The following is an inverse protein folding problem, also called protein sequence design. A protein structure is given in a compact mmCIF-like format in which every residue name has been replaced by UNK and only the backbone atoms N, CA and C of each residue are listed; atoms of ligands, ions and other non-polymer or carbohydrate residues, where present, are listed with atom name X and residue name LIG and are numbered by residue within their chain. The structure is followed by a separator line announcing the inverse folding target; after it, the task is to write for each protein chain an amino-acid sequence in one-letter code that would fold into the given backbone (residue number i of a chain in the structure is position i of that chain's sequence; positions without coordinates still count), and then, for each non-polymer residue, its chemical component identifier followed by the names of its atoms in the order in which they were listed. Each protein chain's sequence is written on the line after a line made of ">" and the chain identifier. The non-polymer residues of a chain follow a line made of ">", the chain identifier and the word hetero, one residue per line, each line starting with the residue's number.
data_IF_900435672015
#
_entry.id   IF_900435672015
#
_cell.length_a   1.000
_cell.length_b   1.000
_cell.length_c   1.000
_cell.angle_alpha   90.00
_cell.angle_beta   90.00
_cell.angle_gamma   90.00
#
_symmetry.space_group_name_H-M   'P 1'
#
loop_
_entity.id
_entity.type
_entity.pdbx_description
1 polymer ?
#
# COMPACT_ATOMS: atom_id res chain seq x y z
N UNK A 1 14.16 -7.03 -9.78
CA UNK A 1 13.11 -8.22 -9.85
C UNK A 1 11.89 -7.28 -9.87
N UNK A 2 11.12 -7.94 -10.61
CA UNK A 2 9.19 -7.61 -10.57
C UNK A 2 8.38 -7.62 -9.31
N UNK A 3 7.72 -6.33 -8.43
CA UNK A 3 6.87 -6.40 -7.86
C UNK A 3 5.73 -7.08 -7.65
N UNK A 4 5.58 -7.43 -8.74
CA UNK A 4 4.45 -8.39 -8.40
C UNK A 4 4.51 -9.61 -9.17
N UNK A 5 5.68 -9.59 -8.62
CA UNK A 5 5.95 -11.41 -9.64
C UNK A 5 5.23 -12.44 -8.35
N UNK A 6 4.90 -13.73 -9.26
CA UNK A 6 4.06 -14.85 -8.18
C UNK A 6 4.78 -14.74 -6.80
N UNK A 7 5.48 -15.06 -6.89
CA UNK A 7 6.86 -15.39 -5.66
C UNK A 7 6.11 -14.24 -4.24
N UNK A 8 5.96 -13.28 -4.55
CA UNK A 8 5.44 -11.87 -3.67
C UNK A 8 3.96 -11.86 -3.64
N UNK A 9 3.52 -12.08 -4.45
CA UNK A 9 1.52 -12.40 -4.74
C UNK A 9 1.12 -13.73 -3.88
N UNK A 10 2.05 -14.45 -3.73
CA UNK A 10 1.23 -15.73 -3.35
C UNK A 10 2.16 -15.80 -1.12
N UNK A 11 3.65 -14.96 -1.30
CA UNK A 11 4.23 -14.54 0.06
C UNK A 11 2.76 -13.82 0.61
N UNK A 12 2.33 -12.66 -0.02
CA UNK A 12 1.45 -11.52 0.39
C UNK A 12 0.13 -12.12 1.13
N UNK A 13 -0.60 -13.09 0.28
CA UNK A 13 -1.83 -13.85 1.09
C UNK A 13 -1.48 -14.70 1.90
N UNK A 14 0.01 -15.30 2.25
CA UNK A 14 0.38 -15.91 3.46
C UNK A 14 1.12 -15.25 4.67
N UNK A 15 0.84 -13.69 4.70
CA UNK A 15 1.05 -12.99 5.78
C UNK A 15 2.33 -12.50 5.50
N UNK A 16 3.87 -12.78 4.39
CA UNK A 16 4.79 -12.00 3.84
C UNK A 16 5.07 -11.10 3.02
N UNK A 17 5.58 -9.58 3.65
CA UNK A 17 5.79 -8.68 2.80
C UNK A 17 7.02 -9.02 1.89
N UNK A 18 7.40 -8.23 0.86
CA UNK A 18 8.62 -8.19 0.15
C UNK A 18 9.92 -8.23 1.20
N UNK A 19 9.96 -7.68 1.94
CA UNK A 19 11.36 -7.53 2.70
C UNK A 19 10.84 -8.37 3.50
N UNK A 20 10.29 -9.48 4.34
CA UNK A 20 10.55 -10.60 4.94
C UNK A 20 10.50 -11.62 4.08
N UNK A 21 9.60 -11.67 2.77
CA UNK A 21 10.48 -13.32 2.27
C UNK A 21 11.86 -12.87 1.22
N UNK A 22 12.13 -11.89 1.18
CA UNK A 22 13.73 -12.02 0.76
C UNK A 22 14.19 -12.11 1.84
N UNK A 23 14.34 -11.88 3.27
CA UNK A 23 14.90 -11.42 4.57
C UNK A 23 15.27 -12.93 4.71
N UNK A 24 13.84 -13.96 4.85
CA UNK A 24 14.11 -14.78 4.79
C UNK A 24 14.76 -16.17 4.07
N UNK A 25 14.72 -15.70 2.58
CA UNK A 25 15.28 -16.33 1.51
C UNK A 25 16.78 -16.14 1.84
N UNK A 26 17.75 -14.80 2.22
CA UNK A 26 18.65 -14.68 2.27
C UNK A 26 19.38 -15.47 3.55
N UNK A 27 18.84 -15.29 4.48
CA UNK A 27 18.78 -16.07 5.55
C UNK A 27 18.96 -17.54 5.88
N UNK A 28 18.17 -18.11 4.75
CA UNK A 28 18.07 -19.38 4.47
C UNK A 28 19.34 -19.92 4.00
N UNK A 29 19.43 -19.27 2.66
CA UNK A 29 20.76 -19.61 1.71
C UNK A 29 21.63 -19.51 2.45
N UNK A 30 22.11 -18.20 3.52
CA UNK A 30 23.08 -18.43 4.37
C UNK A 30 23.42 -19.44 5.29
N UNK A 31 22.11 -20.12 5.49
CA UNK A 31 22.26 -21.42 6.76
C UNK A 31 22.89 -22.12 5.91
N UNK A 32 22.68 -22.34 4.44
CA UNK A 32 22.22 -23.96 3.56
C UNK A 32 24.16 -23.33 3.58
N UNK A 33 24.52 -22.59 2.97
CA UNK A 33 26.72 -21.95 2.65
C UNK A 33 26.67 -20.92 3.48
N UNK A 34 27.55 -21.31 4.37
CA UNK A 34 28.10 -20.65 5.06
C UNK A 34 29.21 -19.62 4.97
N UNK A 35 29.93 -19.68 3.21
CA UNK A 35 30.61 -19.15 2.70
C UNK A 35 30.00 -18.04 2.50
N UNK A 36 28.59 -17.24 2.38
CA UNK A 36 27.57 -16.32 2.33
C UNK A 36 27.60 -15.10 3.72
N UNK A 37 28.04 -16.52 4.63
CA UNK A 37 27.66 -15.83 6.13
C UNK A 37 28.22 -14.46 6.52
N UNK A 38 29.89 -14.23 5.76
CA UNK A 38 30.38 -13.05 5.49
C UNK A 38 29.25 -11.34 4.92
N UNK A 39 28.89 -11.99 4.21
CA UNK A 39 28.02 -10.52 3.31
C UNK A 39 26.77 -11.17 4.56
N UNK A 40 26.53 -11.85 4.90
CA UNK A 40 24.89 -11.32 5.39
C UNK A 40 25.14 -10.76 7.10
N UNK A 41 26.53 -11.09 7.57
CA UNK A 41 27.08 -9.63 8.98
C UNK A 41 26.69 -8.34 8.13
N UNK A 42 27.36 -7.74 7.19
CA UNK A 42 27.33 -6.68 6.44
C UNK A 42 26.23 -5.79 6.09
N UNK A 43 24.79 -6.49 5.83
CA UNK A 43 23.45 -6.76 5.50
C UNK A 43 22.90 -6.21 7.19
N UNK A 44 23.00 -7.39 8.01
CA UNK A 44 22.47 -7.67 9.57
C UNK A 44 23.27 -6.07 10.25
N UNK A 45 24.70 -5.87 9.94
CA UNK A 45 25.17 -3.83 10.56
C UNK A 45 24.68 -3.41 9.67
N UNK A 46 24.45 -3.40 7.95
CA UNK A 46 23.60 -2.24 7.38
C UNK A 46 22.42 -2.06 7.87
N UNK A 47 21.33 -3.22 8.31
CA UNK A 47 20.26 -3.08 8.52
C UNK A 47 20.38 -2.59 10.29
N UNK A 48 21.17 -2.90 11.23
CA UNK A 48 21.43 -2.42 12.57
C UNK A 48 22.00 -0.83 12.44
N UNK A 49 22.77 -0.56 11.25
CA UNK A 49 22.87 0.84 11.05
C UNK A 49 22.21 1.91 11.01
N UNK A 50 21.39 1.49 9.84
CA UNK A 50 19.87 2.14 9.98
C UNK A 50 19.05 1.88 10.93
N UNK A 51 18.76 1.09 11.99
CA UNK A 51 18.16 1.25 13.19
C UNK A 51 19.06 1.98 14.17
N UNK A 52 20.44 2.08 14.06
CA UNK A 52 21.37 2.62 15.15
C UNK A 52 21.55 4.06 15.31
N UNK A 53 21.50 4.31 13.59
CA UNK A 53 21.19 5.94 12.80
C UNK A 53 19.72 6.34 13.44
N UNK A 54 18.83 6.14 13.57
CA UNK A 54 17.37 5.77 13.86
C UNK A 54 17.68 5.95 15.83
N UNK A 55 18.05 5.58 16.25
CA UNK A 55 18.57 5.66 17.80
C UNK A 55 19.23 6.72 18.50
N UNK A 56 19.82 7.46 17.92
CA UNK A 56 20.91 8.66 17.88
C UNK A 56 20.03 9.94 17.98
N UNK A 57 18.78 9.70 18.03
CA UNK A 57 17.98 11.21 18.15
C UNK A 57 16.28 10.29 18.97
N UNK A 58 16.76 9.86 20.13
CA UNK A 58 15.61 9.69 21.20
C UNK A 58 15.59 10.81 21.68
N UNK A 59 14.58 11.92 21.26
CA UNK A 59 13.77 12.41 22.14
C UNK A 59 12.52 11.65 22.51
N UNK A 60 12.03 11.70 23.79
CA UNK A 60 10.98 10.73 24.65
C UNK A 60 10.14 11.57 23.76
N UNK A 61 8.77 11.15 23.06
CA UNK A 61 7.52 11.01 22.95
C UNK A 61 6.73 10.11 21.98
N UNK A 62 5.79 9.26 22.05
CA UNK A 62 5.46 8.53 21.69
C UNK A 62 5.10 8.83 20.28
N UNK A 63 5.77 8.99 19.49
CA UNK A 63 5.27 9.64 18.07
C UNK A 63 4.00 8.67 17.21
N UNK A 64 2.76 9.21 17.51
CA UNK A 64 1.74 8.66 16.36
C UNK A 64 2.37 8.86 14.95
N UNK A 65 2.69 7.52 13.96
CA UNK A 65 2.77 7.49 13.02
C UNK A 65 2.15 8.58 12.47
N UNK A 66 2.24 9.15 11.63
CA UNK A 66 2.15 10.12 10.53
C UNK A 66 0.92 8.77 9.55
N UNK A 67 -0.46 9.42 9.37
CA UNK A 67 -0.83 8.55 8.59
C UNK A 67 -0.90 9.40 6.94
N UNK A 68 -0.45 8.82 5.98
CA UNK A 68 -0.92 8.66 4.94
C UNK A 68 -1.33 8.40 3.28
N UNK A 69 -1.68 8.43 2.44
CA UNK A 69 -2.49 7.74 1.71
C UNK A 69 -2.60 8.15 0.60
N UNK A 70 -1.99 6.87 -0.59
CA UNK A 70 -1.20 6.87 -1.92
C UNK A 70 -3.04 6.48 -2.85
N UNK A 71 -3.33 7.23 -3.69
CA UNK A 71 -4.28 7.39 -4.41
C UNK A 71 -3.84 6.77 -5.97
N UNK A 72 -3.96 5.87 -6.81
CA UNK A 72 -3.89 5.95 -8.02
C UNK A 72 -5.22 4.75 -8.51
N UNK A 73 -4.65 4.60 -9.89
CA UNK A 73 -5.43 4.26 -10.86
C UNK A 73 -6.64 4.96 -12.17
N UNK A 74 -7.67 5.41 -11.67
CA UNK A 74 -8.66 5.96 -12.58
C UNK A 74 -9.10 5.20 -13.70
N UNK A 75 -9.60 6.46 -14.60
CA UNK A 75 -10.57 5.32 -15.86
C UNK A 75 -9.86 6.90 -17.32
N UNK A 76 -8.38 6.56 -16.75
CA UNK A 76 -7.91 6.65 -18.11
C UNK A 76 -6.93 5.62 -18.73
N UNK A 77 -6.69 6.26 -20.69
CA UNK A 77 -5.41 5.32 -21.01
C UNK A 77 -4.35 5.01 -20.00
N UNK A 78 -4.28 5.62 -19.32
CA UNK A 78 -3.02 5.50 -18.09
C UNK A 78 -2.58 5.03 -16.50
N UNK A 79 -3.75 5.24 -16.76
CA UNK A 79 -4.15 3.98 -15.45
C UNK A 79 -3.39 2.93 -14.93
N UNK A 80 -2.55 1.62 -16.09
CA UNK A 80 -1.95 1.09 -15.68
C UNK A 80 -0.45 1.67 -15.17
N UNK A 81 -0.53 2.99 -16.00
CA UNK A 81 0.99 3.57 -14.91
C UNK A 81 0.50 4.26 -13.85
N UNK A 82 -0.40 4.90 -13.61
CA UNK A 82 -0.65 5.16 -12.51
C UNK A 82 -1.06 4.17 -11.54
N UNK A 83 -1.47 2.79 -11.86
CA UNK A 83 -1.28 1.78 -10.71
C UNK A 83 0.28 1.56 -10.54
N UNK A 84 1.26 1.43 -11.55
CA UNK A 84 2.80 0.89 -11.55
C UNK A 84 3.24 2.21 -10.55
N UNK A 85 3.04 3.29 -11.02
CA UNK A 85 3.68 4.36 -9.95
C UNK A 85 3.15 4.54 -8.97
N UNK A 86 1.93 4.18 -8.42
CA UNK A 86 1.27 4.51 -7.38
C UNK A 86 1.84 3.69 -6.12
N UNK A 87 1.73 2.04 -6.67
CA UNK A 87 2.42 1.00 -6.23
C UNK A 87 4.22 1.02 -5.68
N UNK A 88 4.95 1.47 -6.57
CA UNK A 88 6.26 1.54 -6.55
C UNK A 88 6.83 2.60 -5.15
N UNK A 89 5.32 4.05 -5.23
CA UNK A 89 5.72 5.21 -4.09
C UNK A 89 4.89 4.25 -2.85
N UNK A 90 4.11 3.42 -3.07
CA UNK A 90 3.29 3.40 -1.71
C UNK A 90 4.51 2.05 -0.82
N UNK A 91 4.99 1.41 -1.83
CA UNK A 91 6.29 0.25 -1.30
C UNK A 91 7.78 0.98 -0.78
N UNK A 92 7.66 2.15 -1.48
CA UNK A 92 9.04 3.30 -1.04
C UNK A 92 8.56 3.72 0.24
N UNK A 93 7.43 4.52 0.39
CA UNK A 93 7.05 4.95 2.02
C UNK A 93 6.94 4.13 2.86
N UNK A 94 6.23 2.74 2.83
CA UNK A 94 6.29 1.71 3.82
C UNK A 94 7.62 1.45 4.18
N UNK A 95 9.14 1.96 4.04
CA UNK A 95 10.30 1.82 4.09
C UNK A 95 10.75 2.57 5.27
N UNK A 96 9.88 4.19 5.78
CA UNK A 96 9.78 5.05 6.64
C UNK A 96 8.75 4.31 7.96
N UNK A 97 9.71 4.12 9.17
CA UNK A 97 9.04 3.89 10.64
C UNK A 97 8.13 5.03 10.97
N UNK A 98 8.34 6.06 10.88
CA UNK A 98 7.30 7.35 11.30
C UNK A 98 6.11 7.22 10.42
N UNK A 99 5.94 6.72 9.93
CA UNK A 99 4.54 6.27 7.97
C UNK A 99 3.95 5.51 8.76
N UNK A 100 2.68 5.73 8.24
CA UNK A 100 1.49 4.38 7.74
C UNK A 100 0.73 4.98 7.17
N UNK A 101 1.05 4.15 6.08
CA UNK A 101 0.80 4.54 4.59
C UNK A 101 -0.33 3.06 4.34
N UNK A 102 -1.73 3.65 3.17
CA UNK A 102 -2.73 3.00 3.11
C UNK A 102 -2.50 3.24 1.80
N UNK A 103 -2.48 2.57 0.52
CA UNK A 103 -2.84 2.30 -1.11
C UNK A 103 -4.30 2.12 -1.22
N UNK A 104 -4.43 3.13 -1.67
CA UNK A 104 -5.96 3.19 -2.56
C UNK A 104 -6.20 3.10 -4.02
N UNK A 105 -6.98 2.03 -4.63
CA UNK A 105 -7.72 2.77 -5.69
C UNK A 105 -8.47 3.29 -6.15
N UNK A 106 -8.61 4.66 -7.20
CA UNK A 106 -9.30 5.36 -7.66
C UNK A 106 -9.90 3.82 -9.01
N UNK A 107 -11.88 3.69 -8.63
CA UNK A 107 -12.11 2.54 -9.51
C UNK A 107 -12.23 3.29 -10.86
N UNK A 108 -12.09 2.42 -12.29
CA UNK A 108 -12.61 3.22 -13.37
C UNK A 108 -14.10 3.15 -12.80
N UNK A 109 -15.03 4.23 -13.81
CA UNK A 109 -16.07 4.66 -14.10
C UNK A 109 -17.08 3.43 -14.42
N UNK A 110 -18.19 2.70 -14.42
CA UNK A 110 -19.11 1.62 -14.77
C UNK A 110 -19.01 1.74 -16.04
N UNK A 111 -18.70 1.48 -17.27
CA UNK A 111 -19.20 1.88 -18.46
C UNK A 111 -20.45 1.66 -18.72
N UNK A 112 -21.13 1.55 -18.30
CA UNK A 112 -22.92 1.10 -18.16
C UNK A 112 -23.74 2.33 -18.27
N UNK A 113 -23.15 3.48 -18.17
CA UNK A 113 -24.21 4.39 -17.58
C UNK A 113 -24.48 5.61 -19.04
N UNK A 114 -25.40 5.11 -19.62
CA UNK A 114 -25.70 5.79 -20.79
C UNK A 114 -25.79 6.96 -21.33
N UNK A 115 -25.79 7.87 -21.91
CA UNK A 115 -25.77 9.59 -21.74
C UNK A 115 -26.69 9.86 -21.07
N UNK A 116 -26.50 10.87 -20.37
CA UNK A 116 -27.67 12.32 -20.08
C UNK A 116 -27.86 12.31 -18.52
N UNK A 117 -26.63 12.21 -17.62
CA UNK A 117 -26.77 12.40 -16.15
C UNK A 117 -25.02 13.28 -15.70
N UNK A 118 -25.16 14.89 -15.29
CA UNK A 118 -24.58 15.32 -14.91
C UNK A 118 -23.79 14.30 -14.02
N UNK A 119 -22.41 13.70 -14.51
CA UNK A 119 -21.96 13.32 -13.56
C UNK A 119 -20.69 13.88 -12.29
N UNK A 120 -21.75 14.11 -11.29
CA UNK A 120 -20.87 14.56 -10.44
C UNK A 120 -19.40 13.56 -9.86
N UNK A 121 -18.53 14.30 -10.30
CA UNK A 121 -17.37 13.49 -10.15
C UNK A 121 -17.24 13.39 -8.59
N UNK A 122 -17.54 13.62 -7.89
CA UNK A 122 -17.71 12.86 -6.51
C UNK A 122 -18.33 11.35 -6.07
N UNK A 123 -19.14 10.71 -7.64
CA UNK A 123 -19.79 9.46 -7.57
C UNK A 123 -18.67 8.70 -7.75
N UNK A 124 -17.26 8.89 -7.82
CA UNK A 124 -16.81 7.66 -8.20
C UNK A 124 -15.86 7.04 -6.85
N UNK A 125 -16.11 5.67 -7.32
CA UNK A 125 -15.54 4.74 -5.62
C UNK A 125 -14.15 4.55 -5.65
N UNK A 126 -13.69 4.79 -4.43
CA UNK A 126 -12.27 4.64 -4.07
C UNK A 126 -11.61 3.54 -3.01
N UNK A 127 -11.17 2.83 -3.18
CA UNK A 127 -10.97 1.11 -2.50
C UNK A 127 -9.42 1.70 -1.68
N UNK A 128 -10.15 1.52 -0.54
CA UNK A 128 -8.71 0.84 0.57
C UNK A 128 -8.06 -0.20 0.07
N UNK A 129 -6.65 -0.98 -0.24
CA UNK A 129 -6.27 -1.49 -0.86
C UNK A 129 -5.70 -2.87 0.60
N UNK A 130 -5.43 -3.93 1.15
CA UNK A 130 -4.74 -4.61 1.66
C UNK A 130 -3.86 -5.04 0.55
N UNK A 131 -2.70 -5.41 1.68
CA UNK A 131 -1.20 -5.95 0.65
C UNK A 131 -0.80 -6.66 -0.24
N UNK A 132 -1.65 -7.74 -0.11
CA UNK A 132 -1.99 -8.49 -1.25
C UNK A 132 -2.81 -8.34 -2.54
N UNK A 133 -3.58 -7.62 -2.61
CA UNK A 133 -4.80 -6.97 -3.40
C UNK A 133 -3.71 -6.01 -4.31
N UNK A 134 -2.98 -4.82 -3.86
CA UNK A 134 -1.97 -4.15 -4.95
C UNK A 134 -0.87 -4.91 -5.97
N UNK A 135 -0.50 -6.33 -5.37
CA UNK A 135 0.53 -7.10 -5.89
C UNK A 135 -0.39 -6.99 -7.71
N UNK A 136 -0.71 -6.75 -8.23
CA UNK A 136 -1.31 -7.27 -9.51
C UNK A 136 -1.14 -6.14 -10.59
N UNK A 137 -0.85 -6.52 -11.78
CA UNK A 137 -0.49 -5.88 -13.25
C UNK A 137 -1.59 -5.17 -13.60
N UNK A 138 -2.56 -5.27 -13.32
CA UNK A 138 -4.03 -4.56 -14.01
C UNK A 138 -4.52 -3.79 -13.29
N UNK A 139 -5.20 -2.56 -13.21
CA UNK A 139 -6.52 -2.03 -12.82
C UNK A 139 -7.02 -3.11 -12.51
N UNK A 140 -7.85 -3.47 -13.61
CA UNK A 140 -8.95 -4.44 -13.75
C UNK A 140 -8.66 -5.61 -12.80
N UNK A 141 -7.52 -6.24 -12.84
CA UNK A 141 -7.74 -7.39 -11.97
C UNK A 141 -7.55 -6.82 -10.65
N UNK A 142 -6.62 -5.68 -10.35
CA UNK A 142 -6.78 -4.93 -8.51
C UNK A 142 -8.92 -5.00 -8.57
N UNK A 143 -9.43 -4.47 -9.43
CA UNK A 143 -10.40 -4.01 -8.77
C UNK A 143 -11.73 -4.92 -8.70
N UNK A 144 -11.71 -6.29 -9.80
CA UNK A 144 -12.33 -7.44 -9.68
C UNK A 144 -11.95 -8.32 -8.35
N UNK A 145 -10.69 -8.13 -7.90
CA UNK A 145 -10.14 -8.71 -6.42
C UNK A 145 -10.64 -7.89 -5.39
N UNK A 146 -11.13 -6.63 -5.57
CA UNK A 146 -11.67 -6.35 -4.07
C UNK A 146 -13.44 -6.56 -4.55
N UNK A 147 -13.72 -6.92 -5.50
CA UNK A 147 -15.12 -7.40 -5.33
C UNK A 147 -15.02 -9.00 -4.81
N UNK A 148 -14.57 -9.48 -5.50
CA UNK A 148 -14.12 -11.08 -5.00
C UNK A 148 -14.03 -11.13 -3.08
N UNK A 149 -13.32 -10.23 -2.72
CA UNK A 149 -12.55 -10.15 -1.53
C UNK A 149 -13.79 -9.61 -0.30
N UNK A 150 -14.72 -9.20 -0.56
CA UNK A 150 -16.28 -8.57 0.20
C UNK A 150 -17.04 -9.71 -0.01
N UNK A 151 -16.85 -10.69 -0.85
CA UNK A 151 -18.00 -11.67 -1.14
C UNK A 151 -18.10 -12.36 -0.05
N UNK A 152 -18.83 -12.71 0.88
CA UNK A 152 -18.83 -13.42 2.56
C UNK A 152 -18.55 -14.42 2.08
N UNK A 153 -18.99 -15.66 1.30
CA UNK A 153 -18.72 -16.84 1.20
C UNK A 153 -17.23 -16.97 0.73
N UNK A 154 -16.89 -16.03 -0.24
CA UNK A 154 -15.19 -16.50 -0.41
C UNK A 154 -14.76 -15.69 0.44
N UNK A 155 -14.45 -14.79 1.31
CA UNK A 155 -14.32 -14.63 2.60
C UNK A 155 -13.78 -15.54 3.68
N UNK A 156 -14.99 -16.20 3.95
CA UNK A 156 -14.97 -17.43 5.27
C UNK A 156 -13.97 -18.42 4.20
N UNK A 157 -14.01 -19.14 3.33
CA UNK A 157 -13.18 -19.63 2.75
C UNK A 157 -11.58 -19.44 2.78
N UNK A 158 -11.31 -18.14 2.46
CA UNK A 158 -9.86 -17.90 1.92
C UNK A 158 -9.74 -17.35 3.14
N UNK A 159 -10.52 -16.68 4.02
CA UNK A 159 -9.74 -16.65 5.38
C UNK A 159 -9.32 -18.52 6.37
N UNK A 160 -10.44 -19.24 6.31
CA UNK A 160 -10.32 -20.11 6.85
C UNK A 160 -8.83 -20.79 6.25
N UNK A 161 -8.88 -21.03 4.83
CA UNK A 161 -7.44 -21.96 4.43
C UNK A 161 -6.37 -20.94 4.44
N UNK A 162 -6.25 -20.23 4.50
CA UNK A 162 -5.46 -18.58 5.08
C UNK A 162 -4.62 -19.07 6.19
N UNK A 163 -5.70 -18.99 7.59
CA UNK A 163 -5.07 -19.32 8.36
C UNK A 163 -4.92 -20.86 8.80
N UNK A 164 -5.30 -21.59 8.05
CA UNK A 164 -4.46 -23.04 8.06
C UNK A 164 -3.13 -23.30 7.56
N UNK A 165 -2.82 -22.53 5.76
CA UNK A 165 -1.67 -22.31 5.78
C UNK A 165 -0.49 -21.33 6.82
N UNK A 166 -0.69 -20.74 7.44
CA UNK A 166 -0.02 -19.30 8.45
C UNK A 166 0.06 -20.81 9.68
N UNK A 167 -0.70 -21.41 10.06
CA UNK A 167 -0.25 -21.62 11.30
C UNK A 167 1.00 -23.17 10.78
N UNK A 168 0.24 -24.02 9.85
CA UNK A 168 1.09 -25.10 9.83
C UNK A 168 2.60 -24.11 8.91
N UNK A 169 2.79 -23.27 8.33
CA UNK A 169 3.90 -22.40 8.30
C UNK A 169 4.59 -21.84 9.33
N UNK A 170 3.68 -21.42 10.23
CA UNK A 170 4.67 -20.98 11.40
C UNK A 170 4.95 -22.04 12.56
N UNK A 171 4.41 -23.34 12.86
CA UNK A 171 5.32 -24.69 13.38
C UNK A 171 6.06 -25.02 12.92
N UNK A 172 6.38 -25.32 10.88
CA UNK A 172 7.05 -25.25 10.58
C UNK A 172 8.41 -24.24 10.69
N UNK A 173 8.40 -23.00 10.78
CA UNK A 173 9.38 -22.21 10.36
C UNK A 173 9.96 -21.62 12.38
N UNK A 174 8.96 -21.54 13.23
CA UNK A 174 8.95 -21.56 14.21
C UNK A 174 10.18 -21.72 15.33
N UNK A 175 10.81 -23.62 14.29
CA UNK A 175 12.01 -24.09 14.93
C UNK A 175 13.15 -23.28 14.83
N UNK A 176 13.28 -22.33 13.51
CA UNK A 176 14.06 -21.44 12.95
C UNK A 176 14.73 -20.41 13.66
N UNK A 177 15.99 -20.04 14.06
CA UNK A 177 16.22 -18.98 14.31
C UNK A 177 16.33 -17.64 13.44
N UNK A 178 16.24 -17.99 12.15
CA UNK A 178 15.47 -16.36 11.40
C UNK A 178 14.22 -16.54 10.91
N UNK A 179 13.12 -16.95 11.70
CA UNK A 179 11.92 -16.91 11.37
C UNK A 179 11.74 -15.90 12.33
N UNK A 180 11.30 -14.78 11.54
CA UNK A 180 10.69 -13.38 12.93
C UNK A 180 9.31 -13.03 12.64
N UNK A 181 8.15 -14.05 12.77
CA UNK A 181 6.97 -14.15 11.97
C UNK A 181 6.38 -13.39 10.72
N UNK A 182 5.44 -13.38 10.55
CA UNK A 182 4.67 -12.51 9.49
C UNK A 182 4.58 -11.05 9.66
N UNK A 183 4.21 -10.38 8.77
CA UNK A 183 4.42 -8.85 8.79
C UNK A 183 2.95 -8.17 8.30
N UNK A 184 2.58 -9.11 7.34
CA UNK A 184 1.22 -8.48 6.83
C UNK A 184 -0.18 -9.18 7.68
N UNK A 185 -1.05 -8.13 7.89
CA UNK A 185 -2.39 -8.41 8.59
C UNK A 185 -3.58 -9.22 7.27
N UNK A 186 -4.43 -9.84 7.89
CA UNK A 186 -5.70 -10.02 7.28
C UNK A 186 -6.94 -9.27 7.22
N UNK A 187 -6.67 -7.99 6.07
CA UNK A 187 -7.50 -6.98 6.09
C UNK A 187 -7.90 -6.83 4.70
N UNK A 188 -9.23 -6.69 5.20
CA UNK A 188 -10.27 -6.58 3.89
C UNK A 188 -10.64 -5.29 2.87
N UNK A 189 -10.35 -5.55 1.99
CA UNK A 189 -10.80 -3.92 0.72
C UNK A 189 -12.27 -3.30 1.58
N UNK A 190 -12.17 -2.16 1.71
CA UNK A 190 -12.89 -0.80 1.88
C UNK A 190 -13.48 0.16 1.10
N UNK A 191 -14.85 -0.80 0.59
CA UNK A 191 -15.31 0.82 -0.58
C UNK A 191 -15.97 2.13 -0.11
N UNK A 192 -15.33 3.00 -0.56
CA UNK A 192 -15.58 4.69 -0.31
C UNK A 192 -16.44 5.27 -1.78
N UNK A 193 -17.24 5.95 -1.47
CA UNK A 193 -17.50 7.13 -2.60
C UNK A 193 -16.41 7.80 -2.32
N UNK A 194 -15.67 8.66 -3.17
CA UNK A 194 -14.68 9.72 -3.23
C UNK A 194 -14.71 10.66 -2.40
N UNK A 195 -16.48 10.94 -2.37
CA UNK A 195 -16.39 12.42 -0.83
C UNK A 195 -16.26 11.50 0.37
N UNK A 196 -16.73 10.44 0.76
CA UNK A 196 -16.54 9.42 2.01
C UNK A 196 -15.38 9.23 2.30
N UNK A 197 -14.29 8.80 1.12
CA UNK A 197 -12.74 8.75 1.29
C UNK A 197 -12.25 9.67 1.18
N UNK A 198 -12.24 11.12 1.05
CA UNK A 198 -12.22 12.85 1.67
C UNK A 198 -12.09 12.69 2.87
N UNK A 199 -13.38 12.66 3.66
CA UNK A 199 -14.18 13.28 4.79
C UNK A 199 -12.75 12.03 5.70
N UNK A 200 -13.24 10.53 5.74
CA UNK A 200 -12.09 9.29 6.40
C UNK A 200 -10.68 10.37 6.10
N UNK A 201 -10.22 10.68 4.94
CA UNK A 201 -8.64 11.07 5.24
C UNK A 201 -8.50 12.40 6.47
N UNK A 202 -9.36 13.25 5.78
CA UNK A 202 -9.74 14.24 7.27
C UNK A 202 -9.48 13.84 8.75
N UNK A 203 -10.66 13.23 8.74
CA UNK A 203 -10.84 12.71 10.26
C UNK A 203 -8.97 12.00 10.53
N UNK A 204 -8.77 11.06 9.43
CA UNK A 204 -7.62 10.49 10.27
C UNK A 204 -6.43 11.55 10.05
N UNK A 205 -6.44 12.66 9.82
CA UNK A 205 -5.59 14.06 10.12
C UNK A 205 -4.62 13.43 8.83
N UNK A 206 -4.68 12.76 7.68
CA UNK A 206 -3.55 11.73 7.04
C UNK A 206 -3.37 13.24 6.02
N UNK A 207 -2.36 12.52 4.89
CA UNK A 207 -1.87 13.09 4.02
C UNK A 207 -1.88 12.23 2.69
N UNK A 208 -2.58 13.03 1.38
CA UNK A 208 -2.77 12.30 -0.05
C UNK A 208 -1.06 12.56 -0.50
N UNK A 209 -1.01 11.34 -1.32
CA UNK A 209 -0.27 10.97 -1.88
C UNK A 209 -0.79 11.02 -3.53
N UNK A 210 -1.02 12.02 -4.28
CA UNK A 210 -1.42 11.50 -5.90
C UNK A 210 -0.82 11.08 -6.74
N UNK A 211 -0.95 9.37 -7.14
CA UNK A 211 -0.34 9.10 -7.90
C UNK A 211 -1.49 8.31 -9.38
N UNK A 212 -2.37 9.57 -9.19
CA UNK A 212 -3.53 9.54 -10.40
C UNK A 212 -2.67 9.89 -11.62
N UNK A 213 -2.63 9.29 -13.11
CA UNK A 213 -1.89 9.73 -13.86
C UNK A 213 -3.84 9.83 -15.48
N UNK A 214 -3.41 11.17 -15.59
CA UNK A 214 -4.60 11.67 -16.46
C UNK A 214 -5.92 12.02 -15.83
N UNK A 215 -6.49 12.54 -16.77
CA UNK A 215 -8.37 12.97 -16.48
C UNK A 215 -7.94 13.69 -14.52
N UNK A 216 -8.76 13.30 -13.85
CA UNK A 216 -9.16 13.54 -12.50
C UNK A 216 -7.77 13.98 -11.44
N UNK A 217 -6.55 13.09 -12.06
CA UNK A 217 -5.47 13.69 -11.15
C UNK A 217 -4.33 14.11 -11.49
N UNK A 218 -4.77 15.13 -12.94
CA UNK A 218 -3.87 16.08 -13.67
C UNK A 218 -4.68 17.65 -13.72
N UNK A 219 -5.86 17.33 -14.23
CA UNK A 219 -6.76 17.80 -14.84
C UNK A 219 -6.71 19.14 -13.38
N UNK A 220 -7.14 18.99 -12.08
CA UNK A 220 -6.96 19.99 -11.09
C UNK A 220 -8.07 19.39 -9.97
N UNK A 221 -8.57 19.03 -10.49
CA UNK A 221 -10.23 18.49 -9.65
C UNK A 221 -9.99 17.41 -8.23
N UNK A 222 -9.24 16.67 -8.09
CA UNK A 222 -8.95 15.59 -7.13
C UNK A 222 -7.76 16.94 -5.85
N UNK A 223 -7.24 17.52 -6.52
CA UNK A 223 -6.48 18.36 -5.49
C UNK A 223 -7.62 19.58 -5.14
N UNK A 224 -8.28 19.80 -6.29
CA UNK A 224 -9.69 21.17 -5.58
C UNK A 224 -10.48 20.71 -4.83
N UNK A 225 -11.14 19.39 -4.69
CA UNK A 225 -11.75 18.56 -3.56
C UNK A 225 -10.86 18.65 -2.38
N UNK A 226 -10.01 18.02 -2.55
CA UNK A 226 -8.58 17.81 -1.61
C UNK A 226 -8.50 19.12 -0.87
N UNK A 227 -8.10 20.11 -1.39
CA UNK A 227 -8.42 21.83 -0.81
C UNK A 227 -8.86 21.66 -0.40
N UNK A 228 -10.18 21.64 -1.05
CA UNK A 228 -11.65 22.13 -0.22
C UNK A 228 -11.77 21.42 0.96
N UNK A 229 -11.54 20.07 1.33
CA UNK A 229 -11.89 19.34 2.12
C UNK A 229 -11.01 19.96 3.90
N UNK A 230 -9.61 20.93 3.08
CA UNK A 230 -8.52 20.92 4.19
C UNK A 230 -7.54 19.67 4.16
N UNK A 231 -7.20 19.10 3.71
CA UNK A 231 -6.84 17.78 3.35
C UNK A 231 -5.31 17.79 2.67
N UNK A 232 -4.26 17.76 3.67
CA UNK A 232 -3.15 17.60 2.43
C UNK A 232 -2.32 16.59 1.64
N UNK A 233 -2.07 17.14 0.33
CA UNK A 233 -1.61 15.91 -0.56
C UNK A 233 -0.15 16.74 -1.25
N UNK A 234 -0.05 16.21 -1.99
CA UNK A 234 1.60 15.98 -3.13
C UNK A 234 0.63 16.26 -4.19
N UNK A 235 1.66 16.91 -4.97
CA UNK A 235 1.95 17.26 -6.25
C UNK A 235 1.51 18.83 -6.66
N UNK A 236 1.60 19.09 -7.83
CA UNK A 236 1.25 20.54 -8.21
C UNK A 236 -0.21 21.04 -8.59
N UNK A 237 -0.67 22.18 -7.85
CA UNK A 237 -1.62 22.08 -8.76
C UNK A 237 -1.18 23.14 -10.13
N UNK A 238 -1.54 22.72 -10.84
CA UNK A 238 -1.24 23.58 -12.28
C UNK A 238 -0.82 25.43 -11.84
N UNK A 239 0.70 25.89 -11.76
CA UNK A 239 0.82 26.92 -10.79
C UNK A 239 1.35 26.54 -9.70
N UNK A 240 2.69 26.79 -9.47
CA UNK A 240 3.63 27.36 -8.68
C UNK A 240 2.62 27.56 -7.15
N UNK A 241 2.25 26.92 -6.72
CA UNK A 241 2.09 26.56 -4.63
C UNK A 241 2.71 25.91 -3.93
N UNK A 242 3.73 25.53 -3.85
CA UNK A 242 4.02 24.36 -2.40
C UNK A 242 3.82 25.37 -1.38
N UNK A 243 2.77 24.92 -1.23
CA UNK A 243 2.59 25.23 -0.06
C UNK A 243 2.68 23.99 0.97
N UNK A 244 3.69 23.66 1.45
CA UNK A 244 4.64 22.77 2.47
C UNK A 244 4.02 23.45 3.31
N UNK A 245 2.69 23.48 3.89
CA UNK A 245 2.47 24.49 5.23
C UNK A 245 2.40 23.10 6.03
N UNK A 246 3.81 23.16 6.56
CA UNK A 246 4.63 22.69 7.63
C UNK A 246 4.54 24.22 8.70
N UNK A 247 3.46 24.36 9.37
CA UNK A 247 3.47 25.35 10.12
C UNK A 247 1.89 24.90 11.61
N UNK A 248 2.17 24.26 12.21
CA UNK A 248 2.62 23.67 13.60
C UNK A 248 3.35 22.80 13.92
#
# INVERSE_FOLDING_TARGET
>A
MEQTSFLFQQASKVGFSHSRILRTIVQHACSRFPSLVTSNNAWTALSRKMQSAKQALIIPNGTCKQKAFVIFGGDTSERQVSLMSGTNVWLNLQGFDDLDVTPCLLAPSNGYSSHNEDFSESSRDVWTLPYSLVLRHTTEEVHAACFEAIEPERVEITSRLRNQVMKELERALSKQDWFAGFDITDEQPIKYSLQQWIDYVKEAKAVVFIAVHGGIGEDGTIQSLLESAGVPYTGAITACRIHICLQL
#
